data_IF_991362924879
#
_entry.id   IF_991362924879
#
_cell.length_a   1.000
_cell.length_b   1.000
_cell.length_c   1.000
_cell.angle_alpha   90.00
_cell.angle_beta   90.00
_cell.angle_gamma   90.00
#
_symmetry.space_group_name_H-M   'P 1'
#
loop_
_entity.id
_entity.type
_entity.pdbx_description
1 polymer ?
#
# COMPACT_ATOMS: atom_id res chain seq x y z
N UNK A 1 15.31 -35.17 -31.53
CA UNK A 1 15.81 -34.95 -30.13
C UNK A 1 16.28 -33.01 -30.37
N UNK A 2 15.67 -32.74 -28.92
CA UNK A 2 15.12 -33.14 -27.56
C UNK A 2 14.22 -32.45 -27.20
N UNK A 3 13.16 -32.87 -26.57
CA UNK A 3 12.46 -31.51 -25.47
C UNK A 3 13.55 -31.56 -23.86
N UNK A 4 13.43 -30.67 -23.55
CA UNK A 4 14.44 -30.40 -22.46
C UNK A 4 13.31 -29.19 -21.26
N UNK A 5 12.73 -29.76 -20.75
CA UNK A 5 11.10 -29.68 -19.65
C UNK A 5 12.32 -28.94 -18.77
N UNK A 6 11.41 -27.33 -18.26
CA UNK A 6 12.35 -26.92 -17.48
C UNK A 6 10.84 -26.91 -16.01
N UNK A 7 11.78 -27.16 -15.44
CA UNK A 7 11.34 -27.41 -13.76
C UNK A 7 10.98 -26.53 -12.81
N UNK A 8 10.42 -26.50 -11.62
CA UNK A 8 10.08 -25.24 -10.99
C UNK A 8 10.84 -24.88 -9.99
N UNK A 9 11.58 -23.66 -10.54
CA UNK A 9 12.24 -22.93 -10.00
C UNK A 9 12.30 -21.71 -9.99
N UNK A 10 10.59 -21.12 -9.30
CA UNK A 10 10.30 -20.43 -8.80
C UNK A 10 9.51 -20.21 -7.06
N UNK A 11 10.50 -20.98 -6.48
CA UNK A 11 9.94 -21.06 -5.22
C UNK A 11 11.44 -20.70 -4.20
N UNK A 12 12.47 -20.35 -4.94
CA UNK A 12 13.59 -19.97 -3.91
C UNK A 12 13.68 -18.78 -3.80
N UNK A 13 12.69 -17.73 -4.26
CA UNK A 13 13.56 -16.62 -3.93
C UNK A 13 11.78 -15.81 -3.03
N UNK A 14 11.42 -16.23 -1.99
CA UNK A 14 10.62 -16.13 -0.90
C UNK A 14 11.67 -16.29 0.55
N UNK A 15 12.32 -17.45 0.51
CA UNK A 15 13.26 -17.43 1.69
C UNK A 15 14.38 -16.35 2.05
N UNK A 16 15.71 -15.71 1.25
CA UNK A 16 16.32 -15.14 1.27
C UNK A 16 15.45 -13.49 1.79
N UNK A 17 14.46 -13.28 1.52
CA UNK A 17 13.73 -12.08 2.01
C UNK A 17 13.63 -11.64 3.27
N UNK A 18 13.58 -12.58 4.70
CA UNK A 18 13.17 -12.92 5.72
C UNK A 18 14.32 -12.50 6.32
N UNK A 19 15.20 -12.54 6.29
CA UNK A 19 16.78 -12.89 7.09
C UNK A 19 17.38 -11.36 6.63
N UNK A 20 17.20 -10.83 5.84
CA UNK A 20 17.92 -9.34 5.97
C UNK A 20 18.03 -8.76 7.47
N UNK A 21 19.62 -8.32 8.13
CA UNK A 21 19.86 -7.40 9.57
C UNK A 21 18.42 -6.30 9.95
N UNK A 22 18.15 -5.91 8.64
CA UNK A 22 17.06 -4.59 8.93
C UNK A 22 15.61 -4.98 9.22
N UNK A 23 15.45 -6.33 8.83
CA UNK A 23 14.11 -6.82 9.03
C UNK A 23 14.10 -7.33 10.54
N UNK A 24 15.06 -8.06 10.79
CA UNK A 24 15.68 -8.32 11.90
C UNK A 24 15.55 -6.88 13.31
N UNK A 25 15.93 -6.46 12.94
CA UNK A 25 16.32 -4.76 13.65
C UNK A 25 14.81 -3.88 13.59
N UNK A 26 14.06 -4.47 12.73
CA UNK A 26 12.91 -3.54 12.64
C UNK A 26 11.56 -4.65 13.23
N UNK A 27 11.99 -6.02 13.81
CA UNK A 27 11.01 -7.00 14.57
C UNK A 27 9.84 -7.23 13.59
N UNK A 28 10.02 -7.55 12.16
CA UNK A 28 9.31 -7.77 11.36
C UNK A 28 9.15 -9.81 11.07
N UNK A 29 10.10 -10.01 11.62
CA UNK A 29 9.90 -11.93 11.57
C UNK A 29 9.10 -11.77 13.11
N UNK A 30 8.87 -11.20 14.31
CA UNK A 30 8.43 -11.47 15.39
C UNK A 30 6.79 -11.18 14.69
N UNK A 31 6.96 -9.87 14.52
CA UNK A 31 5.51 -9.15 14.13
C UNK A 31 4.37 -9.93 13.05
N UNK A 32 4.81 -10.55 12.27
CA UNK A 32 4.23 -11.78 11.30
C UNK A 32 4.49 -13.01 11.47
N UNK A 33 4.42 -13.23 12.65
CA UNK A 33 4.84 -15.29 12.88
C UNK A 33 3.46 -15.47 13.32
N UNK A 34 3.56 -16.59 12.64
CA UNK A 34 2.55 -17.50 11.96
C UNK A 34 1.00 -16.69 11.79
N UNK A 35 1.50 -15.88 10.93
CA UNK A 35 0.40 -15.18 10.02
C UNK A 35 0.55 -15.55 8.90
N UNK A 36 -0.42 -15.32 8.06
CA UNK A 36 -1.09 -15.73 6.96
C UNK A 36 -0.41 -14.59 5.92
N UNK A 37 0.90 -14.75 5.14
CA UNK A 37 1.46 -13.66 4.70
C UNK A 37 1.35 -13.75 3.13
N UNK A 38 0.31 -14.68 3.18
CA UNK A 38 -0.24 -14.74 1.16
C UNK A 38 -2.02 -13.77 1.39
N UNK A 39 -2.15 -13.73 2.76
CA UNK A 39 -3.42 -12.86 2.75
C UNK A 39 -2.99 -11.83 2.38
N UNK A 40 -1.69 -11.03 3.76
CA UNK A 40 -1.38 -9.97 3.53
C UNK A 40 -0.37 -9.47 2.49
N UNK A 41 -0.02 -10.29 1.61
CA UNK A 41 0.79 -9.85 0.31
C UNK A 41 -0.71 -9.51 -0.66
N UNK A 42 -1.89 -10.51 -0.74
CA UNK A 42 -3.06 -10.01 -1.71
C UNK A 42 -3.84 -9.10 -0.65
N UNK A 43 -3.90 -8.66 0.32
CA UNK A 43 -4.39 -7.56 0.73
C UNK A 43 -3.93 -6.09 0.36
N UNK A 44 -2.17 -6.31 -0.06
CA UNK A 44 -1.63 -5.27 -0.77
C UNK A 44 -2.10 -5.01 -2.41
N UNK A 45 -2.68 -5.95 -2.66
CA UNK A 45 -2.84 -5.53 -4.21
C UNK A 45 -3.92 -4.98 -4.75
N UNK A 46 -4.05 -3.37 -5.67
CA UNK A 46 -5.04 -3.14 -6.51
C UNK A 46 -6.13 -3.60 -6.94
N UNK A 47 -7.64 -2.96 -6.31
CA UNK A 47 -8.25 -3.22 -7.15
C UNK A 47 -8.24 -3.34 -8.44
N UNK A 48 -8.62 -4.38 -9.23
CA UNK A 48 -8.72 -4.64 -10.93
C UNK A 48 -9.91 -3.09 -11.08
N UNK A 49 -9.38 -2.33 -12.16
CA UNK A 49 -10.98 -1.33 -12.75
C UNK A 49 -11.67 -2.04 -13.70
N UNK A 50 -13.16 -2.27 -13.52
CA UNK A 50 -14.27 -2.84 -13.72
C UNK A 50 -13.85 -3.94 -12.92
N UNK A 51 -13.74 -4.81 -12.26
CA UNK A 51 -14.05 -5.54 -11.93
C UNK A 51 -15.08 -5.56 -10.63
N UNK A 52 -16.21 -5.99 -10.78
CA UNK A 52 -17.35 -6.10 -9.69
C UNK A 52 -18.08 -6.98 -8.65
N UNK A 53 -16.98 -7.91 -8.55
CA UNK A 53 -16.70 -9.09 -7.98
C UNK A 53 -16.06 -9.09 -6.08
N UNK A 54 -16.37 -9.91 -5.33
CA UNK A 54 -15.60 -10.11 -4.05
C UNK A 54 -14.14 -10.44 -4.29
N UNK A 55 -13.10 -10.07 -3.74
CA UNK A 55 -11.74 -10.26 -3.99
C UNK A 55 -11.26 -11.02 -3.07
N UNK A 56 -10.82 -12.61 -3.41
CA UNK A 56 -10.58 -13.68 -2.45
C UNK A 56 -8.88 -12.99 -2.13
N UNK A 57 -8.69 -13.17 -0.60
CA UNK A 57 -7.63 -12.80 -0.08
C UNK A 57 -6.87 -14.00 0.39
N UNK A 58 -7.46 -15.07 0.16
CA UNK A 58 -6.72 -16.37 0.81
C UNK A 58 -7.78 -16.89 1.88
N UNK A 59 -6.69 -18.41 2.40
CA UNK A 59 -7.49 -19.31 3.11
C UNK A 59 -6.94 -18.79 4.92
N UNK A 60 -7.88 -18.82 6.10
CA UNK A 60 -7.19 -19.11 7.12
C UNK A 60 -8.17 -19.73 7.78
N UNK A 61 -6.92 -20.70 8.90
CA UNK A 61 -7.97 -21.68 9.57
C UNK A 61 -9.19 -22.69 8.60
N UNK A 62 -8.66 -23.02 7.38
CA UNK A 62 -9.96 -23.21 6.92
C UNK A 62 -11.54 -22.45 6.11
N UNK A 63 -11.12 -21.02 6.48
CA UNK A 63 -12.12 -20.32 6.03
C UNK A 63 -11.63 -19.22 5.51
N UNK A 64 -12.21 -19.34 3.93
CA UNK A 64 -11.78 -18.38 3.04
C UNK A 64 -12.11 -16.60 3.36
N UNK A 65 -10.70 -15.86 3.23
CA UNK A 65 -11.20 -14.54 3.28
C UNK A 65 -11.16 -13.53 2.42
N UNK A 66 -12.35 -13.27 2.50
CA UNK A 66 -12.91 -12.04 1.46
C UNK A 66 -12.84 -10.66 1.45
N UNK A 67 -12.53 -9.85 0.50
CA UNK A 67 -12.82 -8.15 0.24
C UNK A 67 -14.10 -8.13 -0.20
N UNK A 68 -14.95 -7.47 0.11
CA UNK A 68 -16.19 -7.28 -0.12
C UNK A 68 -16.39 -6.43 -1.64
N UNK A 69 -16.74 -7.04 -2.87
CA UNK A 69 -17.16 -5.93 -3.97
C UNK A 69 -17.57 -4.33 -3.27
N UNK A 70 -18.29 -3.44 -2.53
CA UNK A 70 -18.44 -2.62 -2.16
C UNK A 70 -17.10 -1.47 -1.14
N UNK A 71 -16.59 -3.13 -0.83
CA UNK A 71 -14.71 -2.29 -0.34
C UNK A 71 -14.14 -2.11 -1.34
N UNK A 72 -14.12 -3.18 -2.11
CA UNK A 72 -13.27 -2.75 -3.44
C UNK A 72 -13.72 -1.16 -4.36
N UNK A 73 -14.72 -1.62 -4.67
CA UNK A 73 -15.27 -0.14 -5.26
C UNK A 73 -14.67 1.17 -4.43
N UNK A 74 -14.72 1.49 -3.22
CA UNK A 74 -14.46 2.18 -1.53
C UNK A 74 -12.85 2.46 -2.41
N UNK A 75 -12.18 1.49 -2.71
CA UNK A 75 -10.74 1.55 -3.02
C UNK A 75 -10.24 2.26 -4.18
N UNK A 76 -11.15 1.64 -4.90
CA UNK A 76 -10.93 2.09 -6.41
C UNK A 76 -11.28 3.87 -6.59
N UNK A 77 -12.03 4.51 -5.48
CA UNK A 77 -12.16 5.77 -5.60
C UNK A 77 -10.91 6.41 -4.65
N UNK A 78 -11.23 5.82 -3.54
CA UNK A 78 -10.06 6.10 -2.94
C UNK A 78 -8.43 6.80 -3.77
N UNK A 79 -7.94 5.29 -4.38
CA UNK A 79 -7.07 5.16 -5.10
C UNK A 79 -6.73 6.21 -6.62
N UNK A 80 -7.74 6.94 -7.08
CA UNK A 80 -7.79 7.36 -7.76
C UNK A 80 -7.55 8.94 -7.17
N UNK A 81 -8.74 9.21 -5.80
CA UNK A 81 -8.39 10.23 -4.94
C UNK A 81 -6.67 10.67 -4.77
N UNK A 82 -5.74 9.19 -4.83
CA UNK A 82 -4.27 9.40 -4.90
C UNK A 82 -3.69 9.73 -5.74
N UNK A 83 -4.08 9.45 -7.09
CA UNK A 83 -3.69 9.82 -8.97
C UNK A 83 -3.82 11.40 -8.55
N UNK A 84 -4.91 11.47 -8.22
CA UNK A 84 -5.55 13.06 -8.39
C UNK A 84 -4.95 14.12 -7.44
N UNK A 85 -4.52 13.76 -6.29
CA UNK A 85 -3.59 14.37 -4.99
C UNK A 85 -2.26 14.68 -5.74
N UNK A 86 -1.51 13.66 -5.95
CA UNK A 86 -0.24 13.43 -6.65
C UNK A 86 0.15 13.64 -7.89
N UNK A 87 -1.06 14.26 -8.89
CA UNK A 87 -1.18 15.00 -9.81
C UNK A 87 -1.27 16.35 -9.86
N UNK A 88 -2.05 16.89 -8.89
CA UNK A 88 -2.29 17.89 -8.62
C UNK A 88 -0.82 18.85 -7.66
N UNK A 89 0.21 18.03 -7.08
CA UNK A 89 2.05 18.37 -6.24
C UNK A 89 2.11 18.58 -7.23
N UNK A 90 1.99 17.24 -8.52
CA UNK A 90 3.26 17.62 -9.71
C UNK A 90 2.90 19.14 -10.88
N UNK A 91 1.52 18.92 -10.47
CA UNK A 91 0.92 20.27 -11.76
C UNK A 91 1.62 21.69 -10.63
N UNK A 92 1.28 21.46 -9.68
CA UNK A 92 1.66 22.88 -8.92
C UNK A 92 3.20 22.61 -8.73
N UNK A 93 4.44 22.24 -8.70
CA UNK A 93 5.29 21.88 -8.43
C UNK A 93 6.28 22.67 -10.22
N UNK A 94 4.99 21.91 -10.98
CA UNK A 94 6.06 22.78 -12.68
C UNK A 94 5.84 23.89 -12.62
N UNK A 95 4.53 24.35 -11.85
CA UNK A 95 3.97 25.97 -11.93
C UNK A 95 4.81 26.90 -10.87
N UNK A 96 5.68 25.79 -9.86
CA UNK A 96 6.70 27.02 -9.11
C UNK A 96 7.69 27.50 -9.65
N UNK A 97 8.14 28.82 -8.71
CA UNK A 97 9.06 29.23 -9.90
C UNK A 97 10.62 28.35 -9.35
N UNK A 98 11.82 29.02 -10.40
CA UNK A 98 12.61 28.08 -9.97
C UNK A 98 13.05 28.21 -8.20
N UNK A 99 13.68 29.68 -8.19
CA UNK A 99 13.47 30.21 -6.54
C UNK A 99 12.40 29.63 -5.51
N UNK A 100 11.35 29.54 -5.77
CA UNK A 100 10.96 28.66 -4.92
C UNK A 100 11.05 27.23 -4.93
N UNK A 101 11.38 26.56 -5.61
CA UNK A 101 11.81 25.18 -5.65
C UNK A 101 13.16 25.11 -5.17
N UNK A 102 14.27 25.79 -5.46
CA UNK A 102 15.19 25.40 -4.75
C UNK A 102 15.54 26.02 -3.36
N UNK A 103 14.30 27.15 -2.92
CA UNK A 103 13.93 26.78 -1.22
C UNK A 103 13.74 25.84 -0.88
N UNK A 104 12.27 24.93 -1.40
CA UNK A 104 12.31 23.66 -1.14
C UNK A 104 13.39 22.66 -0.82
N UNK A 105 14.06 22.54 -1.80
CA UNK A 105 15.22 21.42 -1.11
C UNK A 105 16.37 22.20 -0.82
N UNK A 106 15.84 24.11 0.08
CA UNK A 106 17.02 23.91 1.10
C UNK A 106 16.83 23.48 2.23
N UNK A 107 17.89 22.69 2.98
CA UNK A 107 18.08 22.26 4.04
C UNK A 107 18.07 23.65 5.65
N UNK A 108 18.83 24.02 5.33
CA UNK A 108 19.63 25.21 6.17
C UNK A 108 18.66 26.36 6.30
N UNK A 109 18.67 27.30 6.85
CA UNK A 109 17.48 27.86 7.41
C UNK A 109 18.42 29.43 6.05
N UNK A 110 19.61 29.68 6.59
CA UNK A 110 20.24 30.61 5.64
C UNK A 110 21.19 30.47 4.84
N UNK A 111 21.07 29.31 4.09
CA UNK A 111 21.94 29.34 3.27
C UNK A 111 21.09 28.32 2.16
N UNK A 112 20.58 29.73 0.88
CA UNK A 112 20.66 29.66 -0.27
C UNK A 112 21.04 28.30 -1.41
N UNK A 113 19.92 27.15 -1.59
CA UNK A 113 20.47 26.33 -2.34
C UNK A 113 20.13 26.31 -3.22
N UNK A 114 20.92 26.15 -4.34
CA UNK A 114 20.72 26.73 -6.09
C UNK A 114 20.51 25.29 -6.66
N UNK A 115 19.54 24.19 -6.17
CA UNK A 115 19.46 23.10 -7.04
C UNK A 115 18.05 23.50 -6.56
N UNK A 116 17.17 23.08 -7.59
CA UNK A 116 15.64 23.20 -7.51
C UNK A 116 15.09 21.69 -7.26
N UNK A 117 14.32 21.62 -6.15
CA UNK A 117 13.37 20.61 -6.05
C UNK A 117 12.91 20.03 -7.65
N UNK A 118 13.16 18.52 -7.55
CA UNK A 118 12.43 18.32 -8.90
C UNK A 118 11.77 16.33 -8.87
N UNK A 119 11.29 16.48 -8.95
CA UNK A 119 10.60 14.69 -8.72
C UNK A 119 11.20 13.88 -9.43
N UNK A 120 11.62 12.90 -8.49
CA UNK A 120 12.47 11.64 -8.51
C UNK A 120 12.34 10.55 -9.51
N UNK A 121 13.03 10.03 -9.69
CA UNK A 121 13.30 8.72 -10.84
C UNK A 121 12.20 7.75 -10.23
N UNK A 122 12.20 7.73 -8.84
CA UNK A 122 11.28 6.13 -8.18
C UNK A 122 10.00 6.78 -7.74
N UNK A 123 9.62 7.68 -8.47
CA UNK A 123 8.45 8.06 -7.69
C UNK A 123 6.97 7.66 -8.61
N UNK A 124 6.95 7.12 -9.61
CA UNK A 124 5.71 5.51 -9.72
C UNK A 124 6.31 4.84 -8.42
N UNK A 125 7.04 4.12 -8.37
CA UNK A 125 7.48 3.09 -6.95
C UNK A 125 7.19 3.74 -5.59
N UNK A 126 7.50 4.93 -5.13
CA UNK A 126 6.59 5.67 -4.22
C UNK A 126 5.23 5.40 -4.25
N UNK A 127 4.22 6.16 -5.63
CA UNK A 127 2.91 6.12 -5.65
C UNK A 127 2.14 4.67 -5.33
N UNK A 128 3.27 3.46 -6.02
CA UNK A 128 2.42 2.51 -6.09
C UNK A 128 2.81 1.80 -4.79
N UNK A 129 4.02 2.06 -4.07
CA UNK A 129 3.85 1.74 -2.71
C UNK A 129 2.71 2.65 -1.87
N UNK A 130 2.56 3.54 -1.85
CA UNK A 130 1.53 4.03 -0.92
C UNK A 130 0.20 3.36 -1.12
N UNK A 131 -0.23 3.32 -2.41
CA UNK A 131 -1.68 2.61 -2.96
C UNK A 131 -1.61 1.09 -2.18
N UNK A 132 -0.20 -0.02 -2.28
CA UNK A 132 -0.34 -0.90 -1.89
C UNK A 132 -0.63 -0.38 -0.34
N UNK A 133 0.17 0.09 0.33
CA UNK A 133 -0.29 0.01 1.78
C UNK A 133 -1.62 1.10 2.23
N UNK A 134 -2.33 1.82 1.61
CA UNK A 134 -3.79 2.25 1.64
C UNK A 134 -4.72 0.67 1.38
N UNK A 135 -4.54 -0.16 0.53
CA UNK A 135 -4.97 -1.20 0.51
C UNK A 135 -5.37 -2.11 1.05
N UNK A 136 -3.89 -2.15 1.75
CA UNK A 136 -3.94 -3.00 3.19
C UNK A 136 -4.72 -2.64 4.16
N UNK A 137 -4.69 -1.57 4.52
CA UNK A 137 -4.58 -0.65 5.75
C UNK A 137 -6.75 -0.82 5.62
N UNK A 138 -6.91 -0.40 4.58
CA UNK A 138 -8.29 -0.63 4.09
C UNK A 138 -8.89 -2.07 4.36
N UNK A 139 -8.27 -2.54 4.03
CA UNK A 139 -8.94 -4.20 3.48
C UNK A 139 -8.73 -4.94 5.25
N UNK A 140 -7.93 -4.54 5.91
CA UNK A 140 -7.84 -4.82 7.08
C UNK A 140 -8.91 -3.88 8.21
N UNK A 141 -8.68 -2.44 7.80
CA UNK A 141 -9.85 -2.28 8.47
C UNK A 141 -11.26 -2.67 8.52
N UNK A 142 -12.11 -2.89 7.23
CA UNK A 142 -12.77 -3.71 6.87
C UNK A 142 -13.18 -5.22 7.32
N UNK A 143 -11.99 -5.93 7.74
CA UNK A 143 -11.95 -7.08 8.75
C UNK A 143 -12.43 -7.13 9.57
N UNK A 144 -13.27 -8.77 10.80
CA UNK A 144 -13.40 -8.76 11.95
C UNK A 144 -12.33 -8.11 13.09
N UNK A 145 -12.71 -8.03 14.33
CA UNK A 145 -11.93 -7.41 15.08
C UNK A 145 -10.83 -8.41 15.53
N UNK A 146 -11.13 -9.70 15.38
CA UNK A 146 -10.80 -11.24 15.81
C UNK A 146 -9.91 -11.14 14.52
N UNK A 147 -10.26 -11.48 13.34
CA UNK A 147 -9.67 -11.24 11.84
C UNK A 147 -8.38 -10.14 11.68
N UNK A 148 -8.39 -9.13 12.05
CA UNK A 148 -7.92 -8.58 12.01
C UNK A 148 -6.48 -8.54 13.21
N UNK A 149 -6.73 -8.87 14.06
CA UNK A 149 -5.74 -9.13 15.31
C UNK A 149 -5.06 -10.29 14.92
N UNK A 150 -5.50 -11.25 14.26
CA UNK A 150 -4.77 -12.92 13.97
C UNK A 150 -4.20 -12.75 12.33
N UNK A 151 -4.78 -11.97 11.83
CA UNK A 151 -4.20 -11.85 10.47
C UNK A 151 -3.15 -10.77 10.18
N UNK A 152 -3.77 -9.68 10.55
CA UNK A 152 -3.08 -8.26 10.09
C UNK A 152 -1.88 -7.90 11.92
N UNK A 153 -2.00 -8.58 12.78
CA UNK A 153 -1.75 -7.69 13.92
C UNK A 153 -1.58 -6.37 13.97
N UNK A 154 -2.54 -5.78 13.48
CA UNK A 154 -3.08 -4.15 13.14
C UNK A 154 -3.72 -3.35 14.67
N UNK A 155 -2.65 -2.47 15.34
CA UNK A 155 -3.74 -1.95 16.29
C UNK A 155 -3.81 -0.60 15.30
N UNK A 156 -5.14 -0.45 15.99
CA UNK A 156 -5.24 1.31 15.33
C UNK A 156 -6.15 1.57 16.50
N UNK A 157 -5.76 3.13 16.76
CA UNK A 157 -6.46 3.48 17.57
C UNK A 157 -7.79 4.31 17.56
N UNK A 158 -8.44 4.43 18.52
CA UNK A 158 -9.73 4.88 18.40
C UNK A 158 -10.45 6.12 17.75
N UNK A 159 -9.35 6.92 17.38
CA UNK A 159 -9.31 8.17 16.79
C UNK A 159 -8.70 7.71 15.20
N UNK A 160 -7.83 6.78 14.76
CA UNK A 160 -7.76 6.21 13.30
C UNK A 160 -8.74 5.76 12.63
N UNK A 161 -9.21 4.84 13.47
CA UNK A 161 -10.34 4.21 12.98
C UNK A 161 -11.83 5.35 13.11
N UNK A 162 -11.80 6.10 13.49
CA UNK A 162 -12.98 6.70 13.30
C UNK A 162 -12.59 8.01 11.69
N UNK A 163 -11.40 8.40 11.68
CA UNK A 163 -10.65 8.94 11.19
C UNK A 163 -11.10 8.27 9.65
N UNK A 164 -10.64 6.86 9.32
CA UNK A 164 -10.79 5.91 8.58
C UNK A 164 -12.03 5.46 8.15
N UNK A 165 -12.70 5.18 9.01
CA UNK A 165 -14.11 5.37 8.53
C UNK A 165 -14.90 6.19 8.21
N UNK A 166 -14.32 7.40 8.66
CA UNK A 166 -15.15 8.39 7.66
C UNK A 166 -14.75 8.64 6.35
N UNK A 167 -13.13 8.24 5.98
CA UNK A 167 -12.89 8.33 4.85
C UNK A 167 -14.11 7.55 3.67
N UNK A 168 -14.00 5.98 4.29
CA UNK A 168 -14.61 4.99 3.74
C UNK A 168 -15.89 5.29 3.65
N UNK A 169 -16.51 6.37 4.40
CA UNK A 169 -18.34 6.33 4.27
C UNK A 169 -18.36 7.93 3.46
N UNK A 170 -17.29 9.02 2.96
CA UNK A 170 -17.33 9.72 1.78
C UNK A 170 -17.10 8.92 0.97
N UNK A 171 -15.76 7.89 0.47
CA UNK A 171 -15.72 7.13 -0.71
C UNK A 171 -17.08 6.68 -1.22
N UNK A 172 -18.28 5.78 -0.40
CA UNK A 172 -19.14 5.80 -0.74
C UNK A 172 -20.40 6.47 -1.20
N UNK A 173 -20.14 7.60 -1.02
CA UNK A 173 -21.54 8.85 -0.95
C UNK A 173 -20.57 9.22 -2.85
N UNK A 174 -19.36 8.70 -3.34
CA UNK A 174 -18.61 8.79 -4.58
C UNK A 174 -19.59 8.08 -5.29
N UNK A 175 -19.71 6.90 -5.01
CA UNK A 175 -19.93 5.76 -6.12
C UNK A 175 -21.18 6.00 -6.89
#
# INVERSE_FOLDING_TARGET
MQFQETGPDQVLDIEQSETTKWLQHTGWPQLFRNRPLDIIAASTLQPRPGYNEDYLLGSWQGTQVWSSVAVEAQLQIILRGVDLMFDRAKFTLARTSYRSRCWLNTYWKDVFWPHEFRIVSSQKRYISTWKRFICFIFRALQSSPRLRREIYNLRLRPDEVKMMRHILDLASTLQ
#
